data_IF_400310160267
#
_entry.id   IF_400310160267
#
_cell.length_a   1.000
_cell.length_b   1.000
_cell.length_c   1.000
_cell.angle_alpha   90.00
_cell.angle_beta   90.00
_cell.angle_gamma   90.00
#
_symmetry.space_group_name_H-M   'P 1'
#
loop_
_entity.id
_entity.type
_entity.pdbx_description
1 polymer ?
#
# COMPACT_ATOMS: atom_id res chain seq x y z
N UNK A 1 32.30 -16.13 -34.09
CA UNK A 1 31.42 -16.55 -33.38
C UNK A 1 31.70 -15.66 -31.81
N UNK A 2 31.77 -14.57 -31.33
CA UNK A 2 32.30 -14.00 -30.35
C UNK A 2 31.01 -14.97 -29.00
N UNK A 3 31.86 -15.05 -28.02
CA UNK A 3 31.38 -15.59 -27.12
C UNK A 3 30.46 -14.83 -26.23
N UNK A 4 29.49 -15.00 -26.22
CA UNK A 4 28.32 -14.01 -25.28
C UNK A 4 28.56 -14.51 -23.90
N UNK A 5 29.44 -13.54 -23.58
CA UNK A 5 29.55 -13.37 -22.20
C UNK A 5 27.58 -13.24 -21.48
N UNK A 6 27.87 -14.24 -20.80
CA UNK A 6 26.25 -14.19 -20.08
C UNK A 6 27.12 -13.86 -18.61
N UNK A 7 26.24 -12.58 -17.94
CA UNK A 7 26.19 -11.94 -16.90
C UNK A 7 25.81 -12.84 -16.37
N UNK A 8 26.52 -12.99 -14.93
CA UNK A 8 25.88 -13.64 -13.93
C UNK A 8 24.71 -13.03 -13.27
N UNK A 9 23.70 -14.26 -12.90
CA UNK A 9 22.37 -13.33 -12.29
C UNK A 9 22.79 -12.76 -10.54
N UNK A 10 21.86 -12.16 -10.70
CA UNK A 10 22.21 -11.70 -9.30
C UNK A 10 21.23 -11.48 -8.46
N UNK A 11 20.81 -11.44 -7.31
CA UNK A 11 19.74 -10.92 -6.41
C UNK A 11 19.91 -10.04 -5.38
N UNK A 12 20.38 -8.64 -4.96
CA UNK A 12 20.84 -7.86 -3.65
C UNK A 12 19.27 -7.46 -3.43
N UNK A 13 19.35 -7.59 -1.80
CA UNK A 13 18.32 -7.18 -0.98
C UNK A 13 19.07 -6.32 0.41
N UNK A 14 18.50 -5.56 0.30
CA UNK A 14 19.14 -4.64 1.97
C UNK A 14 17.59 -4.24 2.53
N UNK A 15 17.65 -4.41 3.68
CA UNK A 15 16.29 -3.90 4.52
C UNK A 15 17.19 -2.82 5.63
N UNK A 16 16.73 -1.22 5.39
CA UNK A 16 17.40 0.05 5.86
C UNK A 16 16.26 0.59 6.55
N UNK A 17 16.44 1.98 6.80
CA UNK A 17 15.75 2.86 7.28
C UNK A 17 14.56 2.81 7.90
N UNK A 18 14.67 2.12 9.06
CA UNK A 18 13.18 2.09 10.39
C UNK A 18 13.12 3.19 10.46
N UNK A 19 11.86 3.31 10.53
CA UNK A 19 10.64 4.97 10.59
C UNK A 19 9.80 4.31 11.64
N UNK A 20 9.81 5.06 12.27
CA UNK A 20 8.25 4.88 13.52
C UNK A 20 6.84 5.56 12.61
N UNK A 21 5.84 4.67 12.30
CA UNK A 21 4.68 4.86 11.37
C UNK A 21 3.63 5.35 12.59
N UNK A 22 3.00 6.48 12.45
CA UNK A 22 1.59 6.71 13.48
C UNK A 22 0.75 6.76 12.69
N UNK A 23 -0.17 5.21 12.99
CA UNK A 23 -1.22 5.03 12.00
C UNK A 23 -2.52 6.03 12.73
N UNK A 24 -2.60 5.80 14.28
CA UNK A 24 -3.46 6.83 14.89
C UNK A 24 -2.92 7.11 16.46
N UNK A 25 -3.24 7.92 17.37
CA UNK A 25 -2.83 8.74 18.22
C UNK A 25 -2.10 7.42 19.16
N UNK A 26 -2.94 5.99 19.10
CA UNK A 26 -2.48 4.79 19.91
C UNK A 26 -1.71 3.66 19.48
N UNK A 27 -1.79 3.76 17.89
CA UNK A 27 -1.40 2.89 16.98
C UNK A 27 0.27 3.11 16.12
N UNK A 28 0.97 2.71 17.00
CA UNK A 28 2.20 3.03 16.37
C UNK A 28 3.15 2.19 16.26
N UNK A 29 3.95 1.62 14.92
CA UNK A 29 4.74 0.77 14.64
C UNK A 29 5.78 1.08 13.81
N UNK A 30 6.76 0.61 14.25
CA UNK A 30 8.18 0.39 13.19
C UNK A 30 7.85 -0.46 11.63
N UNK A 31 8.43 0.26 10.73
CA UNK A 31 8.42 -0.62 9.21
C UNK A 31 9.79 -0.44 9.24
N UNK A 32 10.05 -0.91 7.96
CA UNK A 32 11.91 -1.32 7.57
C UNK A 32 11.73 -1.00 6.02
N UNK A 33 12.40 -0.32 5.00
CA UNK A 33 12.46 -0.53 3.81
C UNK A 33 13.37 -1.40 3.49
N UNK A 34 12.52 -2.32 2.52
CA UNK A 34 13.15 -3.42 1.97
C UNK A 34 13.37 -2.89 0.14
N UNK A 35 14.90 -2.86 0.00
CA UNK A 35 15.32 -2.43 -1.26
C UNK A 35 15.71 -3.70 -2.12
N UNK A 36 15.54 -4.09 -3.07
CA UNK A 36 15.74 -5.01 -4.42
C UNK A 36 16.66 -4.32 -5.76
N UNK A 37 17.67 -4.79 -5.79
CA UNK A 37 18.19 -4.86 -7.47
C UNK A 37 19.02 -5.88 -7.63
N UNK A 38 18.43 -6.19 -8.86
CA UNK A 38 18.55 -7.62 -9.47
C UNK A 38 18.62 -7.51 -10.90
N UNK A 39 19.51 -8.71 -11.66
CA UNK A 39 19.20 -8.47 -13.17
C UNK A 39 18.28 -10.23 -13.21
N UNK A 40 18.25 -11.01 -12.31
CA UNK A 40 17.30 -12.23 -12.28
C UNK A 40 15.91 -11.99 -12.94
N UNK A 41 15.46 -13.27 -14.23
CA UNK A 41 13.98 -13.03 -14.47
C UNK A 41 13.31 -13.33 -13.74
N UNK A 42 13.07 -13.91 -12.32
CA UNK A 42 12.48 -14.16 -11.85
C UNK A 42 11.71 -13.21 -10.99
N UNK A 43 12.04 -11.61 -11.18
CA UNK A 43 11.19 -10.86 -10.61
C UNK A 43 11.06 -9.96 -11.79
N UNK A 44 9.76 -9.24 -11.59
CA UNK A 44 8.92 -8.53 -13.08
C UNK A 44 9.49 -7.20 -12.61
N UNK A 45 10.55 -6.94 -11.86
CA UNK A 45 11.00 -5.21 -11.58
C UNK A 45 12.25 -5.89 -11.39
N UNK A 46 13.41 -5.17 -11.96
CA UNK A 46 14.94 -5.09 -11.82
C UNK A 46 15.17 -4.34 -10.54
N UNK A 47 14.56 -3.23 -10.06
CA UNK A 47 14.75 -2.79 -8.91
C UNK A 47 13.21 -2.39 -8.07
N UNK A 48 13.33 -2.12 -6.92
CA UNK A 48 11.92 -2.30 -6.27
C UNK A 48 12.05 -1.19 -5.12
N UNK A 49 11.61 -0.42 -4.38
CA UNK A 49 11.78 0.20 -2.76
C UNK A 49 10.39 -0.13 -2.17
N UNK A 50 10.01 -0.84 -0.76
CA UNK A 50 8.89 -1.28 -0.70
C UNK A 50 9.15 -0.89 1.25
N UNK A 51 7.84 -0.60 2.31
CA UNK A 51 8.01 -0.68 3.25
C UNK A 51 7.22 -1.68 4.15
N UNK A 52 7.89 -2.32 4.67
CA UNK A 52 6.91 -3.84 5.64
C UNK A 52 7.45 -3.61 6.97
N UNK A 53 6.08 -3.93 7.95
CA UNK A 53 6.46 -3.99 8.90
C UNK A 53 6.86 -5.56 9.61
N UNK A 54 7.59 -5.42 10.96
CA UNK A 54 7.91 -7.01 11.49
C UNK A 54 6.86 -8.17 11.06
N UNK A 55 5.40 -8.01 11.58
CA UNK A 55 4.16 -8.74 11.44
C UNK A 55 3.63 -8.99 9.84
N UNK A 56 3.95 -8.28 9.14
CA UNK A 56 3.70 -9.13 7.88
C UNK A 56 5.13 -9.78 6.88
N UNK A 57 6.68 -10.20 8.07
CA UNK A 57 7.58 -10.56 7.82
C UNK A 57 7.00 -12.30 8.52
N UNK A 58 6.67 -11.89 9.54
CA UNK A 58 5.89 -13.00 10.09
C UNK A 58 4.59 -13.59 9.19
N UNK A 59 3.87 -13.33 8.77
CA UNK A 59 2.49 -13.99 7.80
C UNK A 59 3.25 -14.26 6.70
N UNK A 60 4.08 -13.89 6.02
CA UNK A 60 5.13 -13.67 4.89
C UNK A 60 5.89 -15.37 5.09
N UNK A 61 6.56 -15.54 5.97
CA UNK A 61 7.12 -16.80 6.14
C UNK A 61 6.03 -17.85 6.55
N UNK A 62 5.10 -17.61 7.32
CA UNK A 62 4.03 -18.70 7.62
C UNK A 62 3.16 -19.11 6.10
N UNK A 63 3.12 -18.03 5.19
CA UNK A 63 2.45 -18.37 3.87
C UNK A 63 3.43 -19.44 3.30
N UNK A 64 4.57 -18.90 3.14
CA UNK A 64 6.12 -19.54 2.26
C UNK A 64 6.11 -21.21 2.42
N UNK A 65 5.99 -21.28 4.23
CA UNK A 65 6.06 -22.26 4.99
C UNK A 65 4.89 -23.68 4.17
N UNK A 66 3.44 -22.76 4.83
CA UNK A 66 2.60 -23.75 4.23
C UNK A 66 2.43 -24.68 2.66
N UNK A 67 3.23 -22.83 1.22
CA UNK A 67 3.38 -23.48 0.23
C UNK A 67 4.59 -24.63 0.22
N UNK A 68 5.53 -24.72 1.04
CA UNK A 68 7.01 -25.36 0.68
C UNK A 68 7.20 -25.89 2.28
N UNK A 69 6.37 -26.94 2.53
CA UNK A 69 6.62 -27.58 3.49
C UNK A 69 7.38 -28.57 4.11
N UNK A 70 8.56 -28.79 3.08
CA UNK A 70 9.23 -29.52 3.25
C UNK A 70 10.73 -28.83 2.81
N UNK A 71 10.69 -27.82 3.15
CA UNK A 71 12.11 -26.34 2.64
C UNK A 71 11.82 -26.28 4.13
N UNK A 72 12.82 -26.39 5.07
CA UNK A 72 12.98 -25.36 6.44
C UNK A 72 13.43 -23.86 5.74
N UNK A 73 12.02 -23.14 6.19
CA UNK A 73 12.44 -21.69 6.01
C UNK A 73 13.65 -21.38 7.23
N UNK A 74 14.27 -20.00 6.82
CA UNK A 74 14.99 -19.53 7.60
C UNK A 74 14.09 -18.82 8.87
N UNK A 75 15.05 -18.46 9.85
CA UNK A 75 14.24 -18.03 11.35
C UNK A 75 13.85 -16.63 11.06
N UNK A 76 12.83 -16.00 11.27
CA UNK A 76 13.13 -14.36 11.51
C UNK A 76 13.67 -14.48 12.98
N UNK A 77 14.32 -12.67 13.10
CA UNK A 77 14.71 -12.35 14.22
C UNK A 77 12.98 -12.61 15.56
N UNK A 78 14.03 -12.74 16.60
CA UNK A 78 13.11 -13.38 17.78
C UNK A 78 12.01 -12.46 17.82
N UNK A 79 10.95 -12.75 18.21
CA UNK A 79 10.16 -11.99 18.86
C UNK A 79 9.98 -11.13 20.15
N UNK A 80 10.93 -10.46 20.24
CA UNK A 80 11.71 -9.74 21.66
C UNK A 80 10.73 -9.56 22.17
N UNK A 81 10.29 -10.49 23.45
CA UNK A 81 8.68 -9.89 24.09
C UNK A 81 9.08 -8.52 24.82
N UNK A 82 10.35 -8.07 25.12
CA UNK A 82 10.48 -6.39 25.48
C UNK A 82 11.24 -5.79 24.28
N UNK A 83 10.32 -6.15 23.20
CA UNK A 83 10.92 -4.79 21.85
C UNK A 83 10.36 -3.51 22.15
N UNK A 84 11.96 -2.80 22.53
CA UNK A 84 11.59 -1.25 22.56
C UNK A 84 11.80 -0.69 21.21
N UNK A 85 11.19 -0.06 21.09
CA UNK A 85 11.49 0.74 19.33
C UNK A 85 12.10 1.88 19.84
N UNK A 86 11.77 2.31 20.77
CA UNK A 86 13.04 3.95 20.92
C UNK A 86 14.84 3.05 21.36
N UNK A 87 14.68 1.60 21.50
CA UNK A 87 16.22 1.20 21.49
C UNK A 87 16.89 0.57 20.31
N UNK A 88 18.19 1.60 19.75
CA UNK A 88 18.19 1.33 18.42
C UNK A 88 18.95 0.11 18.45
N UNK A 89 19.55 -0.87 19.01
CA UNK A 89 20.21 -1.82 19.28
C UNK A 89 18.77 -2.70 18.94
N UNK A 90 18.13 -2.67 19.41
CA UNK A 90 16.89 -3.79 19.53
C UNK A 90 16.80 -3.09 17.74
N UNK A 91 16.27 -2.30 17.31
CA UNK A 91 15.70 -1.74 15.92
C UNK A 91 16.60 -2.53 14.89
N UNK A 92 18.12 -2.16 15.21
CA UNK A 92 19.19 -2.80 14.19
C UNK A 92 19.12 -4.17 14.12
N UNK A 93 19.48 -4.85 15.53
CA UNK A 93 19.55 -6.66 15.37
C UNK A 93 18.17 -6.68 14.78
N UNK A 94 17.08 -6.34 14.90
CA UNK A 94 15.38 -6.77 14.36
C UNK A 94 15.90 -6.71 12.53
N UNK A 95 16.44 -5.18 12.14
CA UNK A 95 16.55 -4.92 10.91
C UNK A 95 17.65 -6.08 10.20
N UNK A 96 18.47 -6.31 11.20
CA UNK A 96 19.76 -7.40 10.50
C UNK A 96 19.04 -8.70 9.80
N UNK A 97 18.44 -8.74 10.72
CA UNK A 97 17.72 -10.51 10.67
C UNK A 97 16.30 -10.68 9.60
N UNK A 98 15.71 -9.43 9.58
CA UNK A 98 15.21 -9.22 8.59
C UNK A 98 15.79 -9.33 6.77
N UNK A 99 16.96 -8.50 7.02
CA UNK A 99 17.78 -8.50 5.64
C UNK A 99 18.16 -10.16 6.06
N UNK A 100 18.74 -10.67 6.74
CA UNK A 100 19.72 -12.48 6.71
C UNK A 100 18.54 -13.12 6.04
N UNK A 101 17.02 -13.02 6.72
CA UNK A 101 16.04 -13.60 6.36
C UNK A 101 15.46 -13.91 4.59
N UNK A 102 15.42 -12.23 4.41
CA UNK A 102 14.90 -12.03 2.84
C UNK A 102 16.94 -13.00 2.28
N UNK A 103 17.39 -12.38 2.19
CA UNK A 103 19.38 -13.20 1.75
C UNK A 103 18.97 -14.83 1.51
N UNK A 104 18.57 -15.14 2.06
CA UNK A 104 18.49 -16.21 2.65
C UNK A 104 17.22 -17.27 1.35
N UNK A 105 15.87 -16.42 1.73
CA UNK A 105 14.76 -17.09 0.79
C UNK A 105 14.88 -16.56 -0.22
N UNK A 106 15.40 -15.39 -1.08
CA UNK A 106 15.47 -15.02 -2.14
C UNK A 106 17.03 -15.71 -3.34
N UNK A 107 17.38 -16.67 -2.10
CA UNK A 107 18.29 -17.48 -3.04
C UNK A 107 18.02 -19.18 -3.27
N UNK A 108 16.43 -19.41 -2.66
CA UNK A 108 16.01 -20.59 -3.55
C UNK A 108 14.92 -20.44 -4.27
N UNK A 109 15.15 -21.06 -5.47
CA UNK A 109 14.35 -20.81 -6.74
C UNK A 109 13.33 -21.51 -6.45
N UNK A 110 12.84 -22.60 -5.45
CA UNK A 110 11.44 -22.78 -5.49
C UNK A 110 10.38 -21.42 -4.34
N UNK A 111 10.91 -20.94 -3.43
CA UNK A 111 10.62 -19.87 -2.99
C UNK A 111 10.38 -18.68 -3.68
N UNK A 112 11.39 -18.82 -4.56
CA UNK A 112 11.16 -17.42 -5.76
C UNK A 112 10.36 -17.97 -6.68
N UNK A 113 9.35 -18.73 -6.61
CA UNK A 113 8.02 -19.35 -7.68
C UNK A 113 6.79 -18.62 -6.98
N UNK A 114 7.03 -18.26 -5.60
CA UNK A 114 5.67 -18.05 -4.51
C UNK A 114 5.38 -16.68 -5.00
N UNK A 115 4.14 -16.43 -6.22
CA UNK A 115 3.94 -14.88 -6.10
C UNK A 115 3.24 -14.04 -4.98
N UNK A 116 2.95 -14.56 -3.81
CA UNK A 116 3.13 -13.72 -2.83
C UNK A 116 4.88 -13.17 -1.87
N UNK A 117 5.53 -13.66 -2.48
CA UNK A 117 7.22 -12.96 -2.17
C UNK A 117 6.95 -11.96 -3.04
N UNK A 118 7.30 -11.94 -4.55
CA UNK A 118 6.78 -10.59 -5.41
C UNK A 118 6.36 -9.84 -4.85
N UNK A 119 4.97 -9.98 -4.52
CA UNK A 119 3.88 -9.32 -4.38
C UNK A 119 4.66 -8.36 -3.04
N UNK A 120 5.11 -9.03 -2.05
CA UNK A 120 5.54 -8.62 -0.69
C UNK A 120 7.07 -7.44 -0.88
N UNK A 121 7.91 -7.97 -1.50
CA UNK A 121 9.24 -7.86 -2.07
C UNK A 121 8.76 -5.95 -3.54
N UNK A 122 7.66 -6.18 -3.95
CA UNK A 122 7.37 -5.21 -4.93
C UNK A 122 6.62 -4.39 -5.29
N UNK A 123 5.71 -4.83 -3.99
CA UNK A 123 4.32 -3.70 -4.29
C UNK A 123 4.07 -3.51 -2.90
N UNK A 124 3.16 -2.32 -2.62
CA UNK A 124 3.08 -2.17 -1.09
C UNK A 124 1.53 -2.66 -0.77
N UNK A 125 1.07 -3.48 -1.26
CA UNK A 125 -0.37 -4.17 -1.03
C UNK A 125 -0.33 -5.20 0.67
N UNK A 126 -1.21 -4.91 1.37
CA UNK A 126 -1.29 -5.46 2.37
C UNK A 126 -1.33 -6.93 2.20
N UNK A 127 -1.56 -7.54 3.66
CA UNK A 127 -1.06 -9.39 3.53
C UNK A 127 -2.43 -9.94 3.03
N UNK A 128 -3.93 -9.58 3.29
CA UNK A 128 -5.44 -9.58 2.62
C UNK A 128 -5.11 -9.31 0.94
N UNK A 129 -4.91 -8.07 0.69
CA UNK A 129 -5.02 -7.97 -0.84
C UNK A 129 -3.90 -8.79 -1.72
N UNK A 130 -2.98 -8.80 -0.87
CA UNK A 130 -2.23 -10.07 -1.29
C UNK A 130 -2.71 -11.42 -1.77
N UNK A 131 -3.26 -11.97 -0.83
CA UNK A 131 -3.56 -12.98 -0.78
C UNK A 131 -5.08 -13.06 -1.70
N UNK A 132 -5.73 -11.95 -1.85
CA UNK A 132 -6.98 -11.93 -2.71
C UNK A 132 -6.55 -11.84 -4.09
N UNK A 133 -4.87 -11.12 -4.01
CA UNK A 133 -4.66 -11.00 -5.90
C UNK A 133 -4.07 -12.59 -6.02
N UNK A 134 -3.22 -13.38 -5.35
CA UNK A 134 -2.68 -14.48 -5.45
C UNK A 134 -3.59 -15.81 -5.32
N UNK A 135 -5.20 -15.26 -5.08
CA UNK A 135 -5.77 -16.20 -5.46
C UNK A 135 -6.99 -16.08 -6.41
N UNK A 136 -6.61 -14.78 -7.18
CA UNK A 136 -7.53 -14.53 -8.31
C UNK A 136 -9.13 -13.91 -7.86
N UNK A 137 -9.06 -13.20 -6.44
CA UNK A 137 -10.47 -12.74 -6.51
C UNK A 137 -9.91 -10.96 -6.39
N UNK A 138 -8.70 -10.16 -7.31
CA UNK A 138 -8.53 -8.88 -7.52
C UNK A 138 -8.83 -8.91 -8.77
N UNK A 139 -9.53 -7.33 -9.35
CA UNK A 139 -9.38 -6.91 -10.65
C UNK A 139 -8.59 -7.05 -11.53
N UNK A 140 -6.89 -7.41 -10.87
CA UNK A 140 -5.41 -7.24 -11.51
C UNK A 140 -4.80 -8.12 -11.00
N UNK A 141 -3.76 -8.67 -12.06
CA UNK A 141 -2.86 -9.48 -11.88
C UNK A 141 -1.82 -9.17 -10.82
N UNK A 142 -0.81 -10.42 -10.77
CA UNK A 142 0.49 -9.99 -9.96
C UNK A 142 1.05 -9.33 -10.53
N UNK A 143 1.43 -9.16 -11.92
CA UNK A 143 2.01 -8.23 -12.94
C UNK A 143 1.76 -6.98 -12.65
N UNK A 144 0.29 -6.56 -13.05
CA UNK A 144 -0.29 -5.61 -13.06
C UNK A 144 0.03 -4.75 -11.77
N UNK A 145 -0.27 -5.46 -11.00
CA UNK A 145 -0.44 -4.85 -9.11
C UNK A 145 1.80 -4.00 -8.93
N UNK A 146 2.60 -5.07 -9.71
CA UNK A 146 3.81 -4.72 -10.01
C UNK A 146 4.26 -3.72 -10.77
N UNK A 147 3.43 -3.63 -12.12
CA UNK A 147 3.31 -2.53 -12.80
C UNK A 147 3.06 -1.39 -12.19
N UNK A 148 1.53 -1.22 -11.57
CA UNK A 148 1.44 -0.08 -10.75
C UNK A 148 1.85 0.51 -9.94
N UNK A 149 2.16 0.18 -9.09
CA UNK A 149 2.80 0.02 -7.87
C UNK A 149 4.37 1.33 -8.06
N UNK A 150 5.05 0.48 -9.46
CA UNK A 150 6.23 1.07 -9.95
C UNK A 150 5.92 2.54 -10.51
N UNK A 151 5.04 2.71 -11.13
CA UNK A 151 4.30 3.86 -11.78
C UNK A 151 4.19 5.05 -10.67
N UNK A 152 3.57 4.89 -9.79
CA UNK A 152 3.05 4.99 -8.65
C UNK A 152 4.21 5.67 -7.57
N UNK A 153 5.47 5.06 -7.48
CA UNK A 153 6.76 5.42 -7.00
C UNK A 153 6.99 6.22 -8.03
N UNK A 154 7.12 6.63 -9.43
CA UNK A 154 7.86 7.30 -10.23
C UNK A 154 7.05 8.74 -10.50
N UNK A 155 6.16 8.32 -9.76
CA UNK A 155 5.24 9.91 -9.88
C UNK A 155 5.50 10.99 -8.62
N UNK A 156 6.33 12.39 -9.23
CA UNK A 156 6.90 13.13 -8.32
C UNK A 156 5.38 13.91 -7.46
N UNK A 157 6.28 13.92 -5.84
CA UNK A 157 5.08 14.33 -4.78
C UNK A 157 4.44 15.61 -5.60
N UNK A 158 3.17 15.87 -6.19
CA UNK A 158 2.20 16.90 -6.10
C UNK A 158 2.25 17.36 -4.75
N UNK A 159 2.76 18.60 -4.40
CA UNK A 159 3.46 19.17 -3.02
C UNK A 159 1.54 19.57 -2.81
N UNK A 160 1.38 19.28 -2.07
CA UNK A 160 -0.45 19.18 -0.91
C UNK A 160 -0.18 20.60 -0.84
N UNK A 161 -0.49 22.00 -1.37
CA UNK A 161 -0.92 23.23 -1.09
C UNK A 161 -1.84 23.43 -0.29
N UNK A 162 -1.94 23.32 1.11
CA UNK A 162 -2.87 23.29 2.10
C UNK A 162 -4.34 23.58 1.57
N UNK A 163 -5.40 22.77 1.44
CA UNK A 163 -6.65 23.50 1.24
C UNK A 163 -7.28 24.05 2.84
N UNK A 164 -6.91 24.87 3.37
CA UNK A 164 -7.66 25.51 4.47
C UNK A 164 -8.93 25.46 3.76
N UNK A 165 -10.14 24.67 4.64
CA UNK A 165 -11.31 25.52 4.71
C UNK A 165 -11.43 26.55 5.48
N UNK A 166 -11.84 27.91 4.59
CA UNK A 166 -12.65 29.23 5.54
C UNK A 166 -14.34 29.03 4.62
N UNK A 167 -14.88 28.90 5.75
CA UNK A 167 -16.40 29.54 5.17
C UNK A 167 -16.55 30.84 6.33
N UNK A 168 -17.06 31.57 5.55
CA UNK A 168 -18.09 33.05 5.50
C UNK A 168 -17.15 34.07 5.71
N UNK A 169 -18.19 35.13 5.21
CA UNK A 169 -19.15 35.71 4.80
C UNK A 169 -19.31 36.86 3.21
N UNK A 170 -20.53 37.09 2.91
CA UNK A 170 -20.74 38.22 2.36
C UNK A 170 -19.33 39.46 2.07
N UNK A 171 -20.28 39.60 0.42
CA UNK A 171 -20.17 41.31 0.60
C UNK A 171 -20.79 41.40 -1.27
N UNK A 172 -21.26 41.65 -1.16
CA UNK A 172 -22.20 42.85 -2.49
C UNK A 172 -21.06 43.58 -3.14
N UNK A 173 -21.33 43.76 -4.81
CA UNK A 173 -20.83 44.35 -5.33
C UNK A 173 -21.42 44.19 -6.77
N UNK A 174 -22.10 45.79 -7.46
CA UNK A 174 -22.91 45.81 -8.41
C UNK A 174 -22.52 45.71 -9.89
N UNK A 175 -23.41 45.65 -10.62
CA UNK A 175 -23.65 46.66 -12.10
C UNK A 175 -22.99 45.48 -13.14
N UNK A 176 -23.98 45.91 -14.46
CA UNK A 176 -24.26 45.93 -15.63
C UNK A 176 -23.35 45.20 -16.50
N UNK A 177 -23.94 45.04 -17.69
CA UNK A 177 -25.11 45.30 -18.69
C UNK A 177 -25.66 44.29 -19.57
N UNK A 178 -27.04 44.21 -19.75
CA UNK A 178 -27.67 43.71 -20.94
C UNK A 178 -27.48 42.53 -21.66
N UNK A 179 -28.74 42.57 -21.74
CA UNK A 179 -28.98 40.85 -22.88
C UNK A 179 -30.32 40.98 -22.87
N UNK A 180 -31.30 41.54 -23.83
CA UNK A 180 -32.58 41.52 -23.96
C UNK A 180 -33.33 40.34 -24.95
N UNK A 181 -34.32 40.07 -24.75
CA UNK A 181 -35.30 38.68 -25.26
C UNK A 181 -36.53 38.10 -24.94
N UNK A 182 -37.43 38.64 -25.23
CA UNK A 182 -38.87 38.54 -24.90
C UNK A 182 -39.16 36.84 -24.93
N UNK A 183 -40.69 36.55 -24.12
CA UNK A 183 -41.56 35.98 -24.23
C UNK A 183 -42.50 35.42 -22.95
N UNK A 184 -43.39 36.42 -22.55
CA UNK A 184 -44.96 35.42 -22.45
C UNK A 184 -45.06 34.04 -22.04
N UNK A 185 -46.48 33.39 -21.39
CA UNK A 185 -47.18 33.92 -20.53
C UNK A 185 -47.54 32.79 -19.56
N UNK A 186 -48.61 33.32 -18.29
CA UNK A 186 -49.47 32.85 -17.18
C UNK A 186 -49.70 31.31 -17.93
N UNK A 187 -49.91 31.07 -15.95
CA UNK A 187 -51.59 31.02 -15.45
C UNK A 187 -52.04 30.19 -13.96
N UNK A 188 -52.00 31.12 -13.05
CA UNK A 188 -52.43 30.74 -12.23
C UNK A 188 -52.34 29.37 -11.20
N UNK A 189 -52.86 28.86 -10.30
CA UNK A 189 -53.15 30.14 -8.68
C UNK A 189 -53.44 28.94 -7.37
N UNK A 190 -53.12 29.14 -6.18
CA UNK A 190 -53.87 28.94 -5.36
C UNK A 190 -53.56 27.20 -4.99
N UNK A 191 -53.68 26.27 -3.83
CA UNK A 191 -53.99 27.66 -2.15
C UNK A 191 -54.35 25.92 -1.28
N UNK A 192 -53.60 26.42 0.10
CA UNK A 192 -53.82 26.00 1.14
C UNK A 192 -54.31 24.89 1.59
N UNK A 193 -53.38 24.39 2.60
CA UNK A 193 -53.47 23.88 4.08
C UNK A 193 -54.32 22.50 4.27
N UNK A 194 -53.23 22.22 5.70
CA UNK A 194 -54.34 21.33 6.67
C UNK A 194 -53.93 19.76 6.49
N UNK A 195 -52.79 19.27 7.44
CA UNK A 195 -52.99 19.20 8.74
C UNK A 195 -54.03 17.85 8.98
N UNK A 196 -53.60 16.36 9.61
CA UNK A 196 -52.58 16.00 10.90
C UNK A 196 -52.50 14.87 11.25
N UNK A 197 -51.79 14.57 11.89
CA UNK A 197 -51.43 13.27 12.87
C UNK A 197 -52.31 11.56 12.45
N UNK A 198 -51.53 10.79 12.99
CA UNK A 198 -51.50 10.48 14.20
C UNK A 198 -50.35 8.91 14.04
N UNK A 199 -49.46 8.58 15.38
CA UNK A 199 -48.93 7.58 15.18
C UNK A 199 -50.43 6.46 15.91
N UNK A 200 -50.12 5.14 16.22
CA UNK A 200 -49.47 4.11 17.03
C UNK A 200 -49.00 3.09 16.28
N UNK A 201 -47.47 2.75 16.89
CA UNK A 201 -47.30 1.93 18.22
C UNK A 201 -47.76 0.22 17.85
N UNK A 202 -46.93 -0.98 18.08
CA UNK A 202 -46.98 -1.70 17.67
C UNK A 202 -47.78 -3.25 18.31
N UNK A 203 -47.85 -4.40 18.14
CA UNK A 203 -47.25 -4.94 18.68
C UNK A 203 -45.79 -5.96 18.50
#
# INVERSE_FOLDING_TARGET
MTPKHEKQEFVTVLVRDPRIKKEDSWHSHIDYEIFIHTNSMCFTRKTSCVRRRFREFVWLRQRLQSNAALIQLPELPARTPFFNTNNPQHVDQRRQGLQQFLQKILQNPLLLSDSRLHLFVQTQLNPEDIEACVSGHTKYSVEDAIHEFACLKLRFPVEDEGRKKENYADSDSESSSSGLGHSSDDNISHGCKGSTDTVPEEP
#
